data_IF_445148148179
#
_entry.id   IF_445148148179
#
_cell.length_a   1.000
_cell.length_b   1.000
_cell.length_c   1.000
_cell.angle_alpha   90.00
_cell.angle_beta   90.00
_cell.angle_gamma   90.00
#
_symmetry.space_group_name_H-M   'P 1'
#
loop_
_entity.id
_entity.type
_entity.pdbx_description
1 polymer ?
#
# COMPACT_ATOMS: atom_id res chain seq x y z
N UNK A 1 -61.14 -15.21 -22.40
CA UNK A 1 -59.57 -15.30 -23.23
C UNK A 1 -58.79 -16.12 -22.59
N UNK A 2 -58.59 -17.95 -22.63
CA UNK A 2 -57.83 -18.80 -21.71
C UNK A 2 -56.03 -18.08 -22.94
N UNK A 3 -55.42 -17.49 -22.38
CA UNK A 3 -53.90 -17.46 -23.00
C UNK A 3 -53.19 -18.72 -22.63
N UNK A 4 -52.93 -19.62 -23.64
CA UNK A 4 -51.88 -20.86 -23.88
C UNK A 4 -50.62 -20.18 -23.45
N UNK A 5 -49.90 -19.97 -22.39
CA UNK A 5 -49.04 -20.41 -21.87
C UNK A 5 -47.95 -21.39 -22.57
N UNK A 6 -47.11 -21.38 -23.92
CA UNK A 6 -46.78 -22.36 -24.49
C UNK A 6 -45.48 -23.25 -23.64
N UNK A 7 -45.23 -24.43 -23.63
CA UNK A 7 -44.44 -25.07 -22.82
C UNK A 7 -43.10 -24.33 -22.67
N UNK A 8 -42.34 -23.90 -23.80
CA UNK A 8 -40.97 -22.92 -23.94
C UNK A 8 -41.26 -22.12 -23.18
N UNK A 9 -42.34 -21.53 -22.97
CA UNK A 9 -42.08 -20.17 -22.02
C UNK A 9 -41.65 -20.57 -20.19
N UNK A 10 -41.87 -21.87 -20.10
CA UNK A 10 -42.08 -22.65 -18.81
C UNK A 10 -40.53 -22.85 -18.42
N UNK A 11 -39.62 -23.17 -19.16
CA UNK A 11 -38.08 -23.30 -19.05
C UNK A 11 -37.69 -22.23 -19.47
N UNK A 12 -38.09 -20.87 -20.02
CA UNK A 12 -37.19 -19.79 -20.47
C UNK A 12 -37.01 -19.79 -19.19
N UNK A 13 -38.13 -19.16 -18.28
CA UNK A 13 -38.27 -18.28 -17.28
C UNK A 13 -37.39 -18.39 -15.74
N UNK A 14 -36.99 -19.80 -15.38
CA UNK A 14 -36.33 -20.28 -14.57
C UNK A 14 -34.69 -20.12 -15.13
N UNK A 15 -34.14 -20.49 -16.09
CA UNK A 15 -32.96 -20.19 -17.15
C UNK A 15 -33.22 -18.45 -17.07
N UNK A 16 -33.67 -17.21 -17.07
CA UNK A 16 -32.88 -16.10 -16.89
C UNK A 16 -33.33 -15.69 -15.53
N UNK A 17 -34.12 -16.34 -14.36
CA UNK A 17 -33.88 -15.76 -13.19
C UNK A 17 -32.34 -16.86 -12.89
N UNK A 18 -32.01 -17.54 -13.16
CA UNK A 18 -30.97 -18.21 -12.56
C UNK A 18 -29.51 -17.36 -12.88
N UNK A 19 -29.52 -16.89 -14.20
CA UNK A 19 -28.21 -16.37 -14.93
C UNK A 19 -28.65 -14.92 -14.22
N UNK A 20 -29.69 -14.17 -13.42
CA UNK A 20 -30.11 -13.01 -13.09
C UNK A 20 -28.93 -13.01 -11.56
N UNK A 21 -29.57 -14.28 -10.94
CA UNK A 21 -28.63 -14.36 -9.61
C UNK A 21 -27.28 -14.29 -9.41
N UNK A 22 -26.59 -14.66 -10.89
CA UNK A 22 -25.18 -15.15 -10.57
C UNK A 22 -24.37 -13.48 -10.90
N UNK A 23 -24.70 -12.90 -11.38
CA UNK A 23 -24.38 -11.29 -11.56
C UNK A 23 -24.00 -10.65 -10.44
N UNK A 24 -24.88 -11.06 -9.43
CA UNK A 24 -24.17 -10.03 -8.24
C UNK A 24 -23.38 -10.66 -6.96
N UNK A 25 -22.15 -11.65 -7.81
CA UNK A 25 -21.08 -12.16 -6.53
C UNK A 25 -19.82 -10.91 -6.75
N UNK A 26 -20.15 -9.98 -7.73
CA UNK A 26 -18.84 -8.90 -7.14
C UNK A 26 -18.85 -7.90 -6.34
N UNK A 27 -17.87 -7.89 -5.28
CA UNK A 27 -18.58 -6.90 -4.53
C UNK A 27 -16.71 -6.13 -3.98
N UNK A 28 -16.97 -4.71 -3.79
CA UNK A 28 -15.09 -4.84 -3.20
C UNK A 28 -14.76 -5.07 -2.05
N UNK A 29 -13.43 -5.23 -1.79
CA UNK A 29 -12.57 -5.39 -0.89
C UNK A 29 -12.12 -5.09 -0.18
N UNK A 30 -12.21 -4.97 1.21
CA UNK A 30 -11.51 -3.60 1.94
C UNK A 30 -10.15 -4.98 2.85
N UNK A 31 -8.76 -4.58 2.17
CA UNK A 31 -7.73 -5.25 2.34
C UNK A 31 -6.92 -4.20 3.76
N UNK A 32 -6.48 -4.71 4.81
CA UNK A 32 -5.94 -4.22 5.79
C UNK A 32 -4.60 -4.52 5.82
N UNK A 33 -3.82 -3.67 5.92
CA UNK A 33 -2.33 -4.43 6.18
C UNK A 33 -1.59 -3.83 7.64
N UNK A 34 -0.51 -4.13 7.83
CA UNK A 34 -0.25 -4.00 9.08
C UNK A 34 -0.71 -4.10 10.23
N UNK A 35 -0.21 -3.93 11.87
CA UNK A 35 -1.35 -3.85 12.46
C UNK A 35 -1.71 -2.57 13.07
N UNK A 36 -3.53 -2.92 13.34
CA UNK A 36 -4.14 -1.23 13.92
C UNK A 36 -3.99 -1.35 15.64
N UNK A 37 -3.55 -0.46 15.46
CA UNK A 37 -3.01 -0.03 17.15
C UNK A 37 -4.74 0.52 17.51
N UNK A 38 -5.30 0.35 18.10
CA UNK A 38 -6.48 1.19 18.65
C UNK A 38 -5.81 2.31 19.69
N UNK A 39 -6.93 3.52 19.97
CA UNK A 39 -6.40 4.43 20.75
C UNK A 39 -6.78 4.30 21.80
N UNK A 40 -7.32 3.04 22.35
CA UNK A 40 -7.42 2.61 24.03
C UNK A 40 -6.42 1.47 23.87
N UNK A 41 -5.63 0.99 23.30
CA UNK A 41 -4.33 0.35 23.32
C UNK A 41 -3.03 1.28 23.59
N UNK A 42 -3.27 2.66 22.76
CA UNK A 42 -2.43 3.65 23.56
C UNK A 42 -2.12 4.24 24.36
N UNK A 43 -3.57 4.53 25.22
CA UNK A 43 -3.79 4.94 26.07
C UNK A 43 -2.97 3.97 27.21
N UNK A 44 -2.54 2.92 27.49
CA UNK A 44 -2.15 2.02 28.16
C UNK A 44 -0.57 2.33 27.76
N UNK A 45 0.21 2.96 27.14
CA UNK A 45 1.06 3.40 26.86
C UNK A 45 1.66 4.93 27.95
N UNK A 46 2.79 4.90 28.18
CA UNK A 46 3.19 5.97 29.40
C UNK A 46 4.08 6.27 29.19
N UNK A 47 4.87 7.83 28.77
CA UNK A 47 6.24 7.94 28.17
C UNK A 47 7.02 7.73 29.90
N UNK A 48 8.07 7.99 29.89
CA UNK A 48 8.89 7.55 30.90
C UNK A 48 8.89 6.33 31.34
N UNK A 49 7.81 5.64 31.48
CA UNK A 49 8.14 4.44 32.40
C UNK A 49 7.58 3.33 31.18
N UNK A 50 6.93 3.28 30.05
CA UNK A 50 6.98 1.62 29.35
C UNK A 50 7.97 1.78 28.69
N UNK A 51 8.41 0.74 28.61
CA UNK A 51 10.11 0.22 27.68
C UNK A 51 9.96 -0.65 26.43
N UNK A 52 10.43 -0.54 25.27
CA UNK A 52 10.44 -1.53 24.45
C UNK A 52 9.77 -2.68 23.82
N UNK A 53 10.76 -3.33 25.46
CA UNK A 53 10.10 -4.67 25.45
C UNK A 53 8.30 -4.72 26.00
N UNK A 54 7.43 -3.99 26.72
CA UNK A 54 6.54 -3.65 26.86
C UNK A 54 5.46 -3.34 25.44
N UNK A 55 6.23 -2.55 24.66
CA UNK A 55 5.57 -1.78 23.80
C UNK A 55 5.45 -2.98 22.53
N UNK A 56 6.46 -3.91 22.44
CA UNK A 56 6.52 -4.75 21.31
C UNK A 56 5.66 -6.27 21.63
N UNK A 57 5.61 -6.88 23.15
CA UNK A 57 4.56 -7.51 23.87
C UNK A 57 3.30 -7.11 24.09
N UNK A 58 3.36 -5.71 24.01
CA UNK A 58 1.75 -5.48 23.52
C UNK A 58 1.10 -5.01 22.24
N UNK A 59 1.89 -4.62 21.13
CA UNK A 59 1.94 -4.03 19.78
C UNK A 59 2.12 -5.62 18.44
N UNK A 60 3.13 -6.41 19.45
CA UNK A 60 4.01 -7.42 18.43
C UNK A 60 4.83 -6.54 18.01
N UNK A 61 5.52 -7.01 16.74
CA UNK A 61 7.05 -6.56 16.31
C UNK A 61 6.52 -5.89 15.22
N UNK A 62 7.09 -4.67 15.57
CA UNK A 62 7.31 -3.36 14.15
C UNK A 62 7.15 -3.37 12.99
N UNK A 63 6.60 -2.70 12.40
CA UNK A 63 6.44 -3.30 10.90
C UNK A 63 8.45 -2.84 10.62
N UNK A 64 9.06 -1.87 11.33
CA UNK A 64 10.48 -1.67 10.34
C UNK A 64 10.86 -0.75 11.95
N UNK A 65 12.17 -0.93 11.89
CA UNK A 65 13.09 0.18 13.07
C UNK A 65 13.57 1.26 11.66
N UNK A 66 13.78 2.14 12.81
CA UNK A 66 14.78 3.20 12.84
C UNK A 66 16.11 2.68 12.31
N UNK A 67 16.91 3.53 11.27
CA UNK A 67 18.41 3.17 10.99
C UNK A 67 19.25 3.71 11.65
N UNK A 68 20.33 3.79 11.79
CA UNK A 68 21.01 3.86 12.39
C UNK A 68 21.43 3.94 14.19
N UNK A 69 20.07 2.78 14.53
CA UNK A 69 20.42 2.85 15.87
C UNK A 69 19.63 3.80 16.65
N UNK A 70 18.55 4.19 15.80
CA UNK A 70 18.28 5.87 16.11
C UNK A 70 16.92 5.75 17.51
N UNK A 71 16.86 4.40 18.07
CA UNK A 71 15.87 4.18 19.33
C UNK A 71 14.40 3.97 18.56
N UNK A 72 14.11 4.21 17.39
CA UNK A 72 12.78 4.23 17.09
C UNK A 72 12.12 2.91 16.06
N UNK A 73 11.04 2.73 17.11
CA UNK A 73 10.59 1.98 15.76
C UNK A 73 8.55 2.12 15.59
N UNK A 74 8.34 1.50 14.33
CA UNK A 74 7.09 2.48 13.67
C UNK A 74 6.48 1.09 13.01
N UNK A 75 5.16 1.04 13.54
CA UNK A 75 4.29 0.15 13.09
C UNK A 75 2.96 1.44 11.86
N UNK A 76 3.11 0.73 10.75
CA UNK A 76 2.48 1.20 9.49
C UNK A 76 1.18 0.72 9.20
N UNK A 77 -0.03 1.36 9.58
CA UNK A 77 -1.03 0.34 9.18
C UNK A 77 -1.71 1.09 8.01
N UNK A 78 -2.29 0.47 7.24
CA UNK A 78 -3.01 1.09 5.95
C UNK A 78 -4.04 0.20 5.02
N UNK A 79 -5.36 1.13 5.12
CA UNK A 79 -6.30 -0.18 4.67
C UNK A 79 -7.05 0.39 3.19
N UNK A 80 -6.57 -0.40 2.44
CA UNK A 80 -7.02 -0.36 0.83
C UNK A 80 -8.62 -0.74 0.52
N UNK A 81 -9.23 -0.44 -0.52
CA UNK A 81 -10.38 -0.38 -1.23
C UNK A 81 -10.26 -1.07 -2.29
N UNK A 82 -10.14 -2.27 -2.69
CA UNK A 82 -9.70 -3.25 -3.72
C UNK A 82 -11.08 -3.04 -4.77
N UNK A 83 -11.21 -2.14 -5.29
CA UNK A 83 -11.97 -2.15 -6.58
C UNK A 83 -12.09 -3.71 -7.24
N UNK A 84 -13.41 -4.04 -7.87
CA UNK A 84 -13.46 -5.35 -8.80
C UNK A 84 -13.45 -4.73 -9.86
N UNK A 85 -13.41 -3.49 -10.59
CA UNK A 85 -12.88 -3.00 -12.00
C UNK A 85 -12.53 -1.83 -11.55
N UNK A 86 -11.04 -1.63 -11.49
CA UNK A 86 -10.30 0.02 -11.24
C UNK A 86 -9.07 -0.27 -10.19
N UNK A 87 -8.37 0.36 -10.33
CA UNK A 87 -7.63 0.77 -9.08
C UNK A 87 -7.86 0.75 -8.19
N UNK A 88 -6.75 0.20 -7.05
CA UNK A 88 -7.10 0.41 -5.36
C UNK A 88 -6.91 1.99 -4.68
N UNK A 89 -7.49 2.36 -4.00
CA UNK A 89 -7.79 2.99 -2.95
C UNK A 89 -7.21 2.96 -2.06
N UNK A 90 -6.37 3.79 -1.56
CA UNK A 90 -5.73 3.54 -0.06
C UNK A 90 -7.14 4.60 0.74
N UNK A 91 -7.81 4.05 1.60
CA UNK A 91 -8.44 4.58 2.30
C UNK A 91 -8.38 5.39 3.58
N UNK A 92 -7.27 4.86 4.27
CA UNK A 92 -6.43 5.31 5.73
C UNK A 92 -4.98 4.61 5.63
N UNK A 93 -4.30 5.69 5.89
CA UNK A 93 -3.04 4.87 6.68
C UNK A 93 -2.57 6.14 7.61
N UNK A 94 -1.96 5.19 8.50
CA UNK A 94 -1.46 5.78 9.76
C UNK A 94 -0.02 5.39 10.23
N UNK A 95 0.83 5.99 10.43
CA UNK A 95 2.23 5.73 11.24
C UNK A 95 2.27 6.00 12.10
N UNK A 96 2.61 5.00 13.48
CA UNK A 96 2.76 5.62 15.13
C UNK A 96 4.33 5.25 14.98
N UNK A 97 5.13 6.16 16.00
CA UNK A 97 6.72 6.05 15.92
C UNK A 97 7.03 5.87 17.56
N UNK A 98 7.36 5.20 17.68
CA UNK A 98 7.80 5.51 19.14
C UNK A 98 8.96 5.81 19.53
N UNK A 99 9.93 6.55 19.97
CA UNK A 99 11.13 6.57 20.47
C UNK A 99 11.37 6.81 21.32
N UNK A 100 12.89 6.04 21.85
CA UNK A 100 13.11 5.51 23.25
C UNK A 100 14.56 6.39 23.28
N UNK A 101 14.69 6.29 24.40
CA UNK A 101 16.39 6.48 25.47
C UNK A 101 17.40 5.30 24.93
N UNK A 102 18.32 5.38 25.82
CA UNK A 102 19.44 4.50 25.60
C UNK A 102 19.22 3.74 26.91
N UNK A 103 18.54 3.65 27.34
CA UNK A 103 18.00 3.16 28.69
C UNK A 103 16.53 2.10 28.20
N UNK A 104 16.23 1.88 26.73
CA UNK A 104 15.11 1.63 25.89
C UNK A 104 13.55 2.02 26.76
N UNK A 105 13.69 3.32 27.28
CA UNK A 105 12.79 3.61 27.93
C UNK A 105 11.80 4.96 27.06
N UNK A 106 10.41 5.02 27.22
CA UNK A 106 9.81 5.33 25.79
C UNK A 106 9.72 6.80 26.65
N UNK A 107 10.51 7.34 25.55
CA UNK A 107 10.39 9.37 25.21
C UNK A 107 9.42 9.86 24.29
N UNK A 108 8.73 9.38 23.70
CA UNK A 108 7.95 9.95 22.81
C UNK A 108 7.16 9.05 21.82
N UNK A 109 5.46 9.30 21.63
CA UNK A 109 4.81 8.88 20.99
C UNK A 109 4.47 9.64 19.68
N UNK A 110 4.37 9.59 18.49
CA UNK A 110 4.32 10.51 17.16
C UNK A 110 3.46 9.34 16.72
N UNK A 111 2.01 10.32 15.85
CA UNK A 111 1.10 9.99 14.78
C UNK A 111 0.94 10.63 13.81
N UNK A 112 1.46 9.70 12.52
CA UNK A 112 0.65 10.60 11.15
C UNK A 112 -0.06 9.80 10.75
N UNK A 113 -0.81 10.80 10.01
CA UNK A 113 -2.20 10.10 9.25
C UNK A 113 -2.05 10.66 7.91
N UNK A 114 -2.58 10.08 7.14
CA UNK A 114 -2.93 10.42 5.66
C UNK A 114 -2.78 12.17 5.21
N UNK A 115 -3.34 12.62 6.30
CA UNK A 115 -3.02 13.91 5.80
C UNK A 115 -1.67 14.79 6.20
N UNK A 116 -0.84 14.11 6.85
CA UNK A 116 0.17 14.66 7.02
C UNK A 116 1.55 14.14 6.34
N UNK A 117 0.78 13.55 5.32
CA UNK A 117 1.63 13.12 3.65
C UNK A 117 2.21 14.21 3.11
N UNK A 118 3.03 14.36 2.77
CA UNK A 118 3.75 15.61 1.82
C UNK A 118 3.39 14.92 0.07
N UNK A 119 2.86 15.71 -0.28
CA UNK A 119 3.09 15.28 -1.73
C UNK A 119 4.53 15.59 -2.32
N UNK A 120 4.95 14.35 -2.53
CA UNK A 120 6.38 14.92 -3.43
C UNK A 120 5.80 14.77 -4.89
N UNK A 121 6.29 16.20 -5.57
CA UNK A 121 6.06 16.51 -6.64
C UNK A 121 7.49 15.79 -7.56
N UNK A 122 7.51 14.67 -8.83
CA UNK A 122 8.26 14.30 -9.21
C UNK A 122 9.03 15.38 -10.36
N UNK A 123 10.26 15.70 -9.69
CA UNK A 123 11.42 16.66 -10.43
C UNK A 123 11.17 16.61 -11.99
N UNK A 124 10.75 16.96 -12.95
CA UNK A 124 11.13 16.73 -14.22
C UNK A 124 12.76 17.14 -14.60
N UNK A 125 13.42 17.60 -13.74
CA UNK A 125 14.80 17.93 -13.76
C UNK A 125 15.44 16.93 -14.34
N UNK A 126 15.65 16.82 -15.98
CA UNK A 126 16.67 16.01 -16.30
C UNK A 126 18.15 15.96 -16.08
N UNK A 127 18.67 15.47 -15.32
CA UNK A 127 20.26 15.73 -15.44
C UNK A 127 20.74 15.70 -16.63
N UNK A 128 21.47 15.84 -17.22
CA UNK A 128 22.52 15.92 -18.52
C UNK A 128 23.49 14.61 -18.00
N UNK A 129 23.82 13.68 -18.31
CA UNK A 129 24.50 12.75 -18.47
C UNK A 129 25.40 12.78 -19.02
N UNK A 130 26.91 13.53 -19.05
CA UNK A 130 27.70 13.93 -20.14
C UNK A 130 28.07 12.56 -20.47
N UNK A 131 27.32 11.25 -21.23
CA UNK A 131 27.94 10.68 -22.39
C UNK A 131 27.90 11.26 -23.48
N UNK A 132 29.48 10.77 -24.21
CA UNK A 132 29.42 10.98 -25.65
C UNK A 132 27.91 10.73 -26.81
N UNK A 133 27.30 11.84 -27.53
CA UNK A 133 26.36 12.23 -28.07
C UNK A 133 27.23 11.25 -29.19
N UNK A 134 27.44 9.47 -29.03
CA UNK A 134 27.51 8.86 -30.47
C UNK A 134 26.67 9.06 -30.99
N UNK A 135 26.43 9.89 -32.12
CA UNK A 135 24.98 9.51 -32.95
C UNK A 135 24.53 8.00 -33.66
N UNK A 136 24.14 7.04 -33.85
CA UNK A 136 24.03 6.02 -34.39
C UNK A 136 24.65 5.66 -35.69
N UNK A 137 24.85 6.58 -36.00
CA UNK A 137 26.33 6.64 -37.36
C UNK A 137 27.22 6.88 -36.66
N UNK A 138 28.01 7.40 -36.08
CA UNK A 138 29.06 7.34 -35.48
C UNK A 138 29.33 6.37 -35.39
N UNK A 139 28.56 5.47 -33.74
CA UNK A 139 28.76 3.91 -33.57
C UNK A 139 29.04 2.94 -34.81
N UNK A 140 28.03 2.71 -36.19
CA UNK A 140 28.30 2.11 -37.39
C UNK A 140 29.70 2.54 -38.07
N UNK A 141 30.36 4.00 -38.17
CA UNK A 141 31.52 4.46 -38.86
C UNK A 141 32.63 3.68 -38.13
N UNK A 142 32.69 3.78 -36.85
CA UNK A 142 33.56 3.09 -35.55
C UNK A 142 33.80 1.90 -35.93
N UNK A 143 32.67 1.23 -36.07
CA UNK A 143 33.31 -0.13 -36.21
C UNK A 143 33.21 -0.37 -37.14
N UNK A 144 33.41 0.14 -38.32
CA UNK A 144 33.91 -0.07 -40.08
C UNK A 144 35.02 -0.15 -40.03
N UNK A 145 35.50 1.04 -39.54
CA UNK A 145 36.69 1.10 -39.39
C UNK A 145 37.83 0.79 -38.49
N UNK A 146 37.27 -0.78 -37.65
CA UNK A 146 38.29 -1.36 -36.72
C UNK A 146 38.50 -2.46 -37.78
N UNK A 147 37.82 -2.84 -38.73
CA UNK A 147 37.73 -3.89 -39.40
C UNK A 147 38.99 -3.83 -40.76
N UNK A 148 39.73 -2.94 -40.65
CA UNK A 148 40.50 -2.47 -42.20
C UNK A 148 41.85 -2.46 -41.97
N UNK A 149 42.17 -2.78 -40.55
CA UNK A 149 43.44 -2.89 -40.04
C UNK A 149 43.92 -4.06 -40.14
#
# INVERSE_FOLDING_TARGET
MKLYASPMSRLITPVVIATFLSLSACSNVVQTHGRLIEAAELEQVQIGTTTRADIISLFGQPSFEGAFNSGRIYYNQQTMLQKVAGLNTTQSRELIMFSFDENNMLLDVEIKDEKSDISIATSERKTPTPGQNLTVIDQIFSNLRRRVD
#
